data_IF_831068825759
#
_entry.id   IF_831068825759
#
_cell.length_a   1.000
_cell.length_b   1.000
_cell.length_c   1.000
_cell.angle_alpha   90.00
_cell.angle_beta   90.00
_cell.angle_gamma   90.00
#
_symmetry.space_group_name_H-M   'P 1'
#
loop_
_entity.id
_entity.type
_entity.pdbx_description
1 polymer ?
#
# COMPACT_ATOMS: atom_id res chain seq x y z
N UNK A 1 -18.21 5.34 38.43
CA UNK A 1 -18.04 4.20 38.11
C UNK A 1 -17.54 4.25 36.34
N UNK A 2 -18.72 4.63 36.12
CA UNK A 2 -19.02 5.28 34.20
C UNK A 2 -17.07 5.79 34.17
N UNK A 3 -17.43 6.71 33.93
CA UNK A 3 -15.83 7.77 33.99
C UNK A 3 -14.43 6.69 33.67
N UNK A 4 -14.18 6.11 35.06
CA UNK A 4 -12.97 5.54 34.66
C UNK A 4 -12.92 4.32 33.37
N UNK A 5 -14.03 3.54 33.56
CA UNK A 5 -14.42 2.14 32.83
C UNK A 5 -14.46 2.90 31.42
N UNK A 6 -15.38 4.39 30.77
CA UNK A 6 -15.16 5.00 29.35
C UNK A 6 -13.87 5.20 28.83
N UNK A 7 -12.64 5.56 30.05
CA UNK A 7 -11.41 6.25 29.68
C UNK A 7 -10.29 4.64 29.72
N UNK A 8 -10.63 3.27 30.17
CA UNK A 8 -10.06 2.81 29.94
C UNK A 8 -10.54 1.65 28.64
N UNK A 9 -11.75 1.98 28.28
CA UNK A 9 -12.43 1.32 26.39
C UNK A 9 -11.65 2.37 25.76
N UNK A 10 -11.78 3.69 25.86
CA UNK A 10 -10.98 4.53 24.96
C UNK A 10 -9.26 4.36 24.22
N UNK A 11 -8.77 4.01 26.15
CA UNK A 11 -7.46 3.92 25.91
C UNK A 11 -7.57 2.20 25.01
N UNK A 12 -7.78 1.70 25.59
CA UNK A 12 -7.49 -0.10 24.88
C UNK A 12 -8.20 0.42 23.30
N UNK A 13 -8.63 1.45 23.12
CA UNK A 13 -9.01 1.51 21.85
C UNK A 13 -8.32 2.16 20.69
N UNK A 14 -7.35 2.65 21.61
CA UNK A 14 -5.96 3.70 21.13
C UNK A 14 -4.84 2.33 21.07
N UNK A 15 -4.51 1.97 21.94
CA UNK A 15 -3.65 0.52 22.10
C UNK A 15 -4.16 -0.47 20.79
N UNK A 16 -5.16 -0.61 20.27
CA UNK A 16 -5.72 -1.90 19.23
C UNK A 16 -5.53 -1.13 18.02
N UNK A 17 -5.50 0.08 17.92
CA UNK A 17 -5.30 0.77 16.62
C UNK A 17 -3.78 1.02 16.49
N UNK A 18 -3.23 1.21 17.48
CA UNK A 18 -1.65 1.26 17.52
C UNK A 18 -1.32 -0.37 17.17
N UNK A 19 -1.28 -1.31 17.94
CA UNK A 19 -1.21 -2.54 17.44
C UNK A 19 -1.70 -2.81 15.78
N UNK A 20 -2.51 -2.12 15.70
CA UNK A 20 -3.08 -2.54 14.04
C UNK A 20 -2.23 -1.87 13.11
N UNK A 21 -1.66 -0.46 13.31
CA UNK A 21 -1.04 -0.16 12.23
C UNK A 21 0.68 -0.57 12.53
N UNK A 22 0.82 -0.99 13.46
CA UNK A 22 2.59 -1.80 13.88
C UNK A 22 2.34 -3.29 12.82
N UNK A 23 1.00 -3.83 12.86
CA UNK A 23 0.86 -5.02 12.46
C UNK A 23 1.28 -5.19 10.66
N UNK A 24 -0.08 -3.83 10.49
CA UNK A 24 0.11 -3.38 8.91
C UNK A 24 1.74 -2.99 8.36
N UNK A 25 2.49 -2.58 8.96
CA UNK A 25 3.84 -1.88 8.84
C UNK A 25 4.69 -3.37 8.95
N UNK A 26 4.90 -4.07 9.48
CA UNK A 26 5.26 -5.32 10.11
C UNK A 26 4.85 -6.35 8.75
N UNK A 27 3.54 -6.55 8.68
CA UNK A 27 3.30 -7.18 6.49
C UNK A 27 4.20 -6.10 5.79
N UNK A 28 3.87 -5.15 5.54
CA UNK A 28 4.76 -4.43 4.43
C UNK A 28 6.14 -4.86 4.79
N UNK A 29 6.96 -4.77 5.56
CA UNK A 29 8.07 -4.99 5.75
C UNK A 29 8.75 -6.89 4.87
N UNK A 30 7.48 -7.40 5.25
CA UNK A 30 7.62 -8.62 5.46
C UNK A 30 7.39 -8.69 3.51
N UNK A 31 6.63 -8.64 3.37
CA UNK A 31 6.54 -8.38 2.06
C UNK A 31 7.39 -8.29 0.98
N UNK A 32 8.41 -6.91 1.46
CA UNK A 32 9.83 -6.75 0.76
C UNK A 32 10.71 -8.03 0.84
N UNK A 33 10.64 -8.24 1.68
CA UNK A 33 11.84 -9.84 1.53
C UNK A 33 10.94 -10.47 0.69
N UNK A 34 9.68 -11.07 0.56
CA UNK A 34 9.69 -11.99 -0.31
C UNK A 34 9.77 -10.92 -1.70
N UNK A 35 9.18 -9.64 -1.88
CA UNK A 35 9.61 -9.11 -3.00
C UNK A 35 10.51 -9.15 -3.84
N UNK A 36 11.65 -8.97 -2.57
CA UNK A 36 13.39 -9.44 -2.95
C UNK A 36 13.92 -10.31 -3.67
N UNK A 37 12.99 -11.55 -2.69
CA UNK A 37 13.24 -12.57 -3.30
C UNK A 37 13.03 -13.10 -4.50
N UNK A 38 11.79 -12.96 -4.81
CA UNK A 38 11.08 -13.36 -6.35
C UNK A 38 12.06 -12.40 -6.95
N UNK A 39 12.36 -11.25 -6.95
CA UNK A 39 12.94 -10.30 -8.07
C UNK A 39 14.53 -11.28 -8.42
N UNK A 40 14.97 -11.76 -7.37
CA UNK A 40 16.38 -12.21 -7.99
C UNK A 40 16.49 -13.78 -8.05
N UNK A 41 15.20 -14.34 -8.06
CA UNK A 41 15.06 -16.02 -8.19
C UNK A 41 14.21 -15.81 -10.09
N UNK A 42 14.29 -14.49 -10.37
CA UNK A 42 13.77 -14.34 -11.97
C UNK A 42 11.65 -14.40 -11.95
N UNK A 43 11.81 -14.29 -11.04
CA UNK A 43 9.94 -13.45 -11.22
C UNK A 43 9.13 -15.34 -11.14
N UNK A 44 8.71 -15.21 -10.20
CA UNK A 44 7.46 -16.13 -10.06
C UNK A 44 6.90 -15.97 -11.27
N UNK A 45 6.20 -16.30 -11.95
CA UNK A 45 5.55 -16.38 -13.82
C UNK A 45 4.48 -14.94 -13.84
N UNK A 46 5.03 -13.76 -14.47
CA UNK A 46 3.89 -12.90 -14.90
C UNK A 46 2.70 -12.84 -14.01
N UNK A 47 2.05 -11.69 -13.88
CA UNK A 47 0.57 -11.66 -13.11
C UNK A 47 -0.29 -12.02 -14.15
N UNK A 48 0.17 -11.80 -15.51
CA UNK A 48 -0.71 -12.55 -16.50
C UNK A 48 -0.93 -13.51 -16.47
N UNK A 49 0.10 -14.86 -16.45
CA UNK A 49 0.42 -16.30 -16.08
C UNK A 49 -0.19 -16.68 -14.81
N UNK A 50 0.16 -15.85 -13.55
CA UNK A 50 -0.67 -16.33 -12.15
C UNK A 50 -1.86 -15.96 -12.81
N UNK A 51 -2.46 -14.83 -13.19
CA UNK A 51 -4.21 -14.74 -13.79
C UNK A 51 -4.76 -15.78 -14.10
N UNK A 52 -4.34 -16.44 -15.04
CA UNK A 52 -4.56 -17.21 -16.20
C UNK A 52 -4.57 -18.68 -14.92
N UNK A 53 -4.09 -18.73 -13.94
CA UNK A 53 -3.35 -20.47 -13.21
C UNK A 53 -4.47 -20.59 -12.34
N UNK A 54 -5.03 -18.80 -11.51
CA UNK A 54 -5.21 -19.08 -10.69
C UNK A 54 -7.09 -18.75 -11.02
N UNK A 55 -7.23 -18.23 -12.19
CA UNK A 55 -8.60 -18.76 -12.15
C UNK A 55 -9.11 -20.28 -12.74
N UNK A 56 -8.25 -21.62 -12.80
CA UNK A 56 -8.10 -22.54 -13.19
C UNK A 56 -7.96 -23.14 -12.22
N UNK A 57 -7.64 -22.71 -10.16
CA UNK A 57 -7.73 -23.05 -9.23
C UNK A 57 -8.85 -22.47 -8.54
N UNK A 58 -9.61 -22.23 -8.73
CA UNK A 58 -11.07 -21.56 -7.89
C UNK A 58 -11.41 -22.31 -7.30
N UNK A 59 -10.86 -23.07 -5.80
CA UNK A 59 -11.18 -24.44 -4.85
C UNK A 59 -10.36 -24.47 -3.81
N UNK A 60 -10.87 -24.36 -2.17
CA UNK A 60 -10.35 -23.80 -1.19
C UNK A 60 -9.27 -24.86 -0.83
N UNK A 61 -7.89 -24.38 -0.90
CA UNK A 61 -7.22 -25.17 0.44
C UNK A 61 -5.71 -24.05 -0.10
N UNK A 62 -5.63 -23.10 0.45
CA UNK A 62 -4.42 -22.21 0.44
C UNK A 62 -3.27 -22.66 1.04
N UNK A 63 -2.67 -24.18 1.25
CA UNK A 63 -1.82 -24.80 1.98
C UNK A 63 -0.65 -26.07 1.43
N UNK A 64 -1.59 -26.25 -0.25
CA UNK A 64 -0.30 -27.18 -0.80
C UNK A 64 0.65 -26.69 -1.52
N UNK A 65 -0.67 -25.67 -2.69
CA UNK A 65 0.27 -24.48 -3.81
C UNK A 65 1.22 -24.21 -3.06
N UNK A 66 1.41 -23.51 -2.16
CA UNK A 66 2.17 -22.54 -1.47
C UNK A 66 3.20 -23.42 -0.67
N UNK A 67 3.30 -24.66 -0.15
CA UNK A 67 4.57 -25.31 0.38
C UNK A 67 5.02 -25.81 -0.97
N UNK A 68 5.00 -26.04 -1.96
CA UNK A 68 5.65 -26.45 -3.08
C UNK A 68 6.62 -25.42 -3.41
N UNK A 69 5.90 -23.96 -3.53
CA UNK A 69 6.07 -22.81 -4.43
C UNK A 69 7.50 -22.36 -3.24
N UNK A 70 7.44 -22.65 -1.94
CA UNK A 70 8.56 -22.39 -0.71
C UNK A 70 9.33 -23.47 -0.45
N UNK A 71 9.34 -24.42 -1.07
CA UNK A 71 10.08 -25.86 -0.37
C UNK A 71 11.57 -25.28 -1.53
N UNK A 72 11.83 -24.19 -2.59
CA UNK A 72 13.00 -23.68 -2.94
C UNK A 72 13.59 -22.12 -2.16
N UNK A 73 12.63 -21.85 -1.19
CA UNK A 73 12.92 -20.72 -0.63
C UNK A 73 13.91 -20.36 0.34
N UNK A 74 14.36 -19.70 0.87
CA UNK A 74 15.64 -19.79 2.09
C UNK A 74 14.73 -19.61 3.24
N UNK A 75 15.00 -20.03 4.25
CA UNK A 75 14.54 -19.66 5.36
C UNK A 75 13.81 -18.54 5.91
N UNK A 76 14.48 -17.79 5.51
CA UNK A 76 13.90 -15.95 6.02
C UNK A 76 12.14 -15.73 5.01
N UNK A 77 12.31 -15.90 3.71
CA UNK A 77 11.14 -16.09 3.14
C UNK A 77 10.13 -16.87 3.75
N UNK A 78 10.13 -17.71 4.20
CA UNK A 78 9.60 -18.71 4.14
C UNK A 78 9.04 -18.00 5.64
N UNK A 79 9.76 -18.00 6.75
CA UNK A 79 9.20 -17.40 8.13
C UNK A 79 8.05 -15.83 7.67
N UNK A 80 8.96 -14.80 6.46
CA UNK A 80 8.39 -13.89 6.28
C UNK A 80 7.37 -14.08 5.69
N UNK A 81 6.81 -15.55 5.29
CA UNK A 81 5.54 -15.57 4.58
C UNK A 81 4.54 -16.21 5.88
N UNK A 82 4.72 -16.99 6.77
CA UNK A 82 4.04 -17.53 7.89
C UNK A 82 3.39 -16.85 8.70
N UNK A 83 4.97 -15.52 9.27
CA UNK A 83 4.58 -14.35 9.81
C UNK A 83 3.84 -13.53 8.96
N UNK A 84 3.37 -13.38 7.95
CA UNK A 84 2.43 -12.30 6.97
C UNK A 84 1.21 -12.70 7.37
N UNK A 85 0.68 -14.41 7.14
CA UNK A 85 -0.68 -14.56 7.88
C UNK A 85 -0.89 -14.86 8.52
N UNK A 86 0.26 -14.52 9.43
CA UNK A 86 -0.19 -14.86 11.55
C UNK A 86 -0.56 -12.69 11.81
N UNK A 87 0.01 -12.29 11.18
CA UNK A 87 0.13 -10.83 11.52
C UNK A 87 -1.34 -10.41 11.06
N UNK A 88 -1.90 -11.14 9.58
CA UNK A 88 -3.23 -10.82 9.01
C UNK A 88 -4.33 -11.14 9.49
N UNK A 89 -4.23 -12.77 10.48
CA UNK A 89 -5.03 -13.31 11.63
C UNK A 89 -5.41 -12.48 12.94
N UNK A 90 -4.27 -11.88 13.25
CA UNK A 90 -3.97 -11.00 14.72
C UNK A 90 -4.55 -9.55 13.97
N UNK A 91 -4.11 -8.93 12.97
CA UNK A 91 -5.05 -7.65 12.64
C UNK A 91 -6.84 -8.09 12.59
N UNK A 92 -7.27 -8.85 11.75
CA UNK A 92 -8.85 -9.42 11.68
C UNK A 92 -9.40 -9.34 13.12
N UNK A 93 -8.58 -9.93 14.13
CA UNK A 93 -8.80 -10.48 15.50
C UNK A 93 -8.66 -9.09 16.25
N UNK A 94 -8.22 -7.98 16.21
CA UNK A 94 -7.81 -6.84 16.63
C UNK A 94 -9.22 -5.85 16.00
N UNK A 95 -9.52 -6.06 14.93
CA UNK A 95 -10.68 -5.18 14.44
C UNK A 95 -12.05 -5.96 15.25
N UNK A 96 -11.78 -7.35 15.37
CA UNK A 96 -13.34 -7.72 15.98
C UNK A 96 -13.31 -7.18 17.47
N UNK A 97 -12.47 -7.36 17.97
CA UNK A 97 -12.21 -6.35 19.43
C UNK A 97 -12.69 -5.45 19.62
N UNK A 98 -11.87 -4.34 18.88
CA UNK A 98 -12.25 -3.26 18.66
C UNK A 98 -13.90 -2.81 18.77
N UNK A 99 -14.40 -3.76 17.43
CA UNK A 99 -15.99 -3.45 17.38
C UNK A 99 -16.85 -3.64 18.56
N UNK A 100 -15.80 -4.93 19.32
CA UNK A 100 -16.91 -4.93 20.91
C UNK A 100 -16.41 -3.99 21.67
N UNK A 101 -15.33 -3.40 22.14
CA UNK A 101 -15.01 -2.18 22.59
C UNK A 101 -16.40 -1.15 22.27
N UNK A 102 -15.98 -0.46 21.54
CA UNK A 102 -16.86 0.17 20.54
C UNK A 102 -18.32 0.45 21.35
N UNK A 103 -19.28 -0.97 21.05
CA UNK A 103 -20.12 -1.54 21.50
C UNK A 103 -20.13 -0.88 22.96
N UNK A 104 -19.39 -1.24 23.48
CA UNK A 104 -19.51 -1.30 25.40
C UNK A 104 -19.12 0.50 25.44
N UNK A 105 -18.40 1.12 24.86
CA UNK A 105 -18.42 2.51 25.11
C UNK A 105 -19.37 2.74 24.82
N UNK A 106 -20.23 2.77 23.38
CA UNK A 106 -21.77 3.67 23.50
C UNK A 106 -22.70 3.21 24.38
N UNK A 107 -22.84 2.05 24.41
CA UNK A 107 -23.87 1.79 26.14
C UNK A 107 -23.14 2.13 27.34
N UNK A 108 -22.04 2.46 27.51
CA UNK A 108 -21.51 3.24 29.02
C UNK A 108 -21.91 4.62 28.86
N UNK A 109 -21.61 5.01 27.74
CA UNK A 109 -21.88 6.60 27.52
C UNK A 109 -23.59 6.74 27.45
N UNK A 110 -24.44 5.96 26.77
CA UNK A 110 -26.14 6.31 27.27
C UNK A 110 -26.08 5.94 28.69
N UNK A 111 -25.57 5.38 29.72
CA UNK A 111 -25.91 4.85 30.89
C UNK A 111 -25.83 6.32 31.31
N UNK A 112 -24.51 6.92 31.08
CA UNK A 112 -23.50 8.19 32.07
C UNK A 112 -24.61 9.00 31.50
N UNK A 113 -25.56 9.34 30.40
CA UNK A 113 -26.34 10.39 30.17
C UNK A 113 -27.32 10.56 31.22
N UNK A 114 -28.09 9.06 31.22
CA UNK A 114 -29.28 8.27 32.00
C UNK A 114 -29.10 9.29 33.41
N UNK A 115 -28.34 8.92 34.48
CA UNK A 115 -27.82 8.70 35.42
C UNK A 115 -27.39 10.73 35.59
N UNK A 116 -26.96 11.19 34.52
CA UNK A 116 -26.84 12.79 34.43
C UNK A 116 -27.97 13.48 34.70
N UNK A 117 -29.09 12.93 33.82
CA UNK A 117 -30.33 13.02 33.73
C UNK A 117 -30.88 13.03 34.94
N UNK A 118 -31.04 12.45 35.62
CA UNK A 118 -31.49 11.81 36.80
C UNK A 118 -31.03 12.71 38.43
N UNK A 119 -29.53 12.50 38.41
CA UNK A 119 -28.81 13.05 39.23
C UNK A 119 -28.95 15.08 39.20
N UNK A 120 -29.61 15.60 37.76
CA UNK A 120 -29.88 17.17 37.97
C UNK A 120 -31.26 17.29 38.68
N UNK A 121 -32.22 16.72 38.42
CA UNK A 121 -33.16 16.78 39.00
C UNK A 121 -33.13 16.62 40.86
N UNK A 122 -31.94 16.21 41.08
CA UNK A 122 -32.19 15.98 42.92
C UNK A 122 -31.21 16.78 44.08
N UNK A 123 -30.61 17.06 43.49
CA UNK A 123 -29.15 18.21 44.53
C UNK A 123 -29.17 19.55 44.55
N UNK A 124 -28.63 20.04 46.09
CA UNK A 124 -28.54 21.14 46.70
C UNK A 124 -27.03 21.85 46.05
N UNK A 125 -26.78 22.61 45.96
CA UNK A 125 -25.51 23.59 45.44
C UNK A 125 -24.44 23.60 45.12
N UNK A 126 -24.11 24.03 46.40
CA UNK A 126 -22.69 24.15 46.40
C UNK A 126 -21.41 23.62 46.18
N UNK A 127 -21.03 22.85 47.44
CA UNK A 127 -20.14 21.30 47.44
C UNK A 127 -20.09 20.66 46.53
N UNK A 128 -21.12 20.22 46.17
CA UNK A 128 -21.61 19.14 44.65
C UNK A 128 -21.22 19.65 43.75
N UNK A 129 -21.33 21.29 43.04
CA UNK A 129 -21.02 21.59 42.16
C UNK A 129 -19.45 22.23 41.90
N UNK A 130 -18.81 22.50 43.07
CA UNK A 130 -17.44 22.12 43.57
C UNK A 130 -16.68 20.22 43.12
N UNK A 131 -17.07 19.34 43.43
CA UNK A 131 -16.80 18.59 42.97
C UNK A 131 -16.99 18.66 41.72
N UNK A 132 -17.98 18.41 40.88
CA UNK A 132 -18.31 18.22 40.03
C UNK A 132 -17.36 19.10 38.81
N UNK A 133 -17.09 20.30 39.03
CA UNK A 133 -16.35 20.85 38.39
C UNK A 133 -14.42 20.87 38.51
N UNK A 134 -14.31 19.80 39.75
CA UNK A 134 -13.21 19.23 39.62
C UNK A 134 -12.95 18.20 39.03
N UNK A 135 -14.44 17.20 38.99
CA UNK A 135 -14.49 15.98 38.19
C UNK A 135 -14.33 16.48 36.55
N UNK A 136 -15.16 17.79 35.86
CA UNK A 136 -15.15 18.19 34.75
C UNK A 136 -13.86 18.26 34.20
N UNK A 137 -13.10 19.06 35.10
CA UNK A 137 -11.54 19.35 34.74
C UNK A 137 -10.32 18.44 34.69
N UNK A 138 -10.84 17.62 35.47
CA UNK A 138 -10.14 16.04 35.49
C UNK A 138 -10.37 15.47 34.32
N UNK A 139 -11.99 15.25 33.68
CA UNK A 139 -11.91 14.83 32.57
C UNK A 139 -11.92 15.23 31.14
N UNK A 140 -11.50 16.80 31.16
CA UNK A 140 -11.18 17.66 30.26
C UNK A 140 -9.13 17.38 30.39
N UNK A 141 -8.92 17.39 30.92
CA UNK A 141 -7.31 17.02 31.18
C UNK A 141 -6.98 15.65 30.25
N UNK A 142 -7.65 14.92 30.97
CA UNK A 142 -7.86 14.08 30.81
C UNK A 142 -8.03 13.30 28.87
N UNK A 143 -8.89 13.75 28.76
CA UNK A 143 -9.27 14.07 27.15
C UNK A 143 -8.04 14.51 26.03
N UNK A 144 -7.95 15.76 26.84
CA UNK A 144 -6.46 16.65 26.48
C UNK A 144 -5.20 15.14 26.39
N UNK A 145 -4.71 15.05 27.11
CA UNK A 145 -3.97 13.94 27.01
C UNK A 145 -4.42 12.83 26.48
N UNK A 146 -5.25 12.21 26.03
CA UNK A 146 -5.64 11.05 25.28
C UNK A 146 -5.32 11.55 23.98
N UNK A 147 -6.42 12.86 23.05
CA UNK A 147 -6.00 13.45 22.13
C UNK A 147 -4.25 13.64 21.50
N UNK A 148 -3.74 14.26 22.57
CA UNK A 148 -1.88 14.32 22.17
C UNK A 148 -1.26 12.88 22.13
N UNK A 149 -1.96 11.76 23.21
CA UNK A 149 -0.80 10.31 22.93
C UNK A 149 -1.93 10.02 21.35
N UNK A 150 -2.96 10.19 20.95
CA UNK A 150 -3.78 9.75 19.62
C UNK A 150 -2.52 10.57 18.50
N UNK A 151 -2.61 11.88 18.50
CA UNK A 151 -1.94 12.54 17.64
C UNK A 151 -0.77 11.96 17.55
N UNK A 152 0.14 11.90 18.43
CA UNK A 152 1.52 11.31 18.60
C UNK A 152 1.30 9.21 17.71
N UNK A 153 0.87 8.52 18.11
CA UNK A 153 0.36 7.35 17.24
C UNK A 153 0.11 7.55 15.96
N UNK A 154 -0.75 8.57 15.62
CA UNK A 154 -0.97 9.27 13.94
C UNK A 154 0.25 9.26 13.18
N UNK A 155 1.05 9.90 13.98
CA UNK A 155 1.98 11.12 13.43
C UNK A 155 3.30 9.92 13.34
N UNK A 156 3.71 8.83 14.36
CA UNK A 156 4.46 7.74 14.05
C UNK A 156 4.23 7.10 12.99
N UNK A 157 3.09 6.61 13.11
CA UNK A 157 2.14 5.73 12.15
C UNK A 157 2.95 6.31 10.65
N UNK A 158 2.20 7.85 10.23
CA UNK A 158 2.49 8.28 9.08
C UNK A 158 4.18 8.30 8.86
N UNK A 159 5.00 8.52 9.47
CA UNK A 159 6.40 8.61 9.26
C UNK A 159 6.87 7.11 9.60
N UNK A 160 6.62 5.72 9.77
CA UNK A 160 6.77 4.72 9.47
C UNK A 160 6.58 3.72 7.76
N UNK A 161 5.23 4.81 8.00
CA UNK A 161 4.72 4.61 6.41
C UNK A 161 5.20 4.91 5.37
N UNK A 162 5.40 6.62 5.59
CA UNK A 162 6.66 6.84 4.73
C UNK A 162 7.97 5.80 4.50
N UNK A 163 8.73 5.60 5.55
CA UNK A 163 9.65 4.74 5.34
C UNK A 163 9.50 3.43 4.49
N UNK A 164 8.82 3.03 5.27
CA UNK A 164 7.97 1.37 4.08
C UNK A 164 7.47 1.96 2.24
N UNK A 165 7.13 2.86 2.09
CA UNK A 165 6.92 3.54 0.89
C UNK A 165 8.22 4.04 0.23
N UNK A 166 9.51 4.81 1.11
CA UNK A 166 10.91 4.41 0.79
C UNK A 166 11.71 3.53 0.36
N UNK A 167 11.32 2.63 1.23
CA UNK A 167 11.78 1.15 0.63
C UNK A 167 11.25 0.51 -0.40
N UNK A 168 9.77 0.76 -0.62
CA UNK A 168 9.72 0.50 -1.66
C UNK A 168 10.22 0.75 -2.96
N UNK A 169 9.88 2.07 -2.78
CA UNK A 169 10.98 2.74 -4.27
C UNK A 169 11.67 2.24 -4.69
N UNK A 170 13.02 2.20 -3.32
CA UNK A 170 14.51 1.77 -3.32
C UNK A 170 14.35 0.06 -4.13
N UNK A 171 13.31 -0.87 -3.57
CA UNK A 171 13.35 -1.88 -4.67
C UNK A 171 13.12 -1.55 -5.72
N UNK A 172 12.30 -0.73 -5.96
CA UNK A 172 11.48 -0.98 -7.55
C UNK A 172 13.19 -0.41 -8.37
N UNK A 173 13.53 0.85 -7.60
CA UNK A 173 14.74 1.22 -8.39
C UNK A 173 15.93 0.36 -8.72
N UNK A 174 16.46 -0.53 -7.25
CA UNK A 174 17.61 -1.41 -7.52
C UNK A 174 16.92 -3.27 -8.62
N UNK A 175 15.26 -3.25 -8.98
CA UNK A 175 14.82 -4.27 -9.94
C UNK A 175 15.01 -3.49 -11.38
N UNK A 176 14.43 -2.47 -11.56
CA UNK A 176 14.29 -1.55 -12.64
C UNK A 176 15.93 -1.66 -13.41
N UNK A 177 16.99 -1.37 -12.41
CA UNK A 177 18.18 -1.52 -12.90
C UNK A 177 18.88 -2.41 -13.31
N UNK A 178 18.49 -3.67 -12.39
CA UNK A 178 18.35 -4.96 -12.64
C UNK A 178 18.33 -5.12 -14.24
N UNK A 179 17.15 -4.77 -14.38
CA UNK A 179 16.57 -4.84 -16.00
C UNK A 179 17.36 -4.44 -16.73
N UNK A 180 17.44 -3.22 -16.50
CA UNK A 180 18.48 -2.49 -17.42
C UNK A 180 19.54 -3.29 -17.75
N UNK A 181 20.11 -3.19 -16.89
CA UNK A 181 21.69 -4.15 -17.01
C UNK A 181 21.00 -5.73 -17.32
N UNK A 182 19.97 -6.26 -17.70
CA UNK A 182 20.16 -7.26 -18.45
C UNK A 182 19.97 -7.37 -19.31
N UNK A 183 19.00 -6.28 -19.74
CA UNK A 183 18.66 -5.79 -21.35
C UNK A 183 19.99 -5.37 -21.75
N UNK A 184 20.94 -4.29 -21.65
CA UNK A 184 22.02 -3.86 -22.14
C UNK A 184 22.95 -5.24 -21.81
N UNK A 185 23.37 -6.06 -21.22
CA UNK A 185 24.05 -7.82 -21.22
C UNK A 185 23.06 -8.58 -22.74
N UNK A 186 22.20 -8.29 -22.83
CA UNK A 186 21.28 -9.23 -23.85
C UNK A 186 21.61 -8.58 -25.13
N UNK A 187 21.44 -7.39 -25.40
CA UNK A 187 22.05 -6.30 -26.58
C UNK A 187 23.41 -6.46 -26.77
N UNK A 188 24.33 -6.68 -26.05
CA UNK A 188 25.58 -6.69 -26.45
C UNK A 188 25.60 -8.12 -26.90
N UNK A 189 25.49 -8.98 -26.31
CA UNK A 189 25.32 -10.52 -27.36
C UNK A 189 24.88 -10.59 -28.11
N UNK A 190 23.96 -9.58 -28.66
CA UNK A 190 23.03 -9.91 -29.83
C UNK A 190 23.84 -9.06 -31.12
N UNK A 191 24.85 -8.24 -30.63
CA UNK A 191 25.67 -7.71 -30.98
C UNK A 191 24.54 -5.90 -31.58
N UNK A 192 23.35 -5.81 -30.87
CA UNK A 192 22.49 -4.55 -31.52
C UNK A 192 22.70 -3.62 -30.77
N UNK A 193 23.60 -3.20 -29.80
CA UNK A 193 24.29 -1.89 -28.81
C UNK A 193 24.33 -0.64 -29.63
N UNK A 194 25.07 -0.95 -31.03
CA UNK A 194 25.00 0.07 -32.16
C UNK A 194 24.04 0.55 -32.53
N UNK A 195 22.78 0.02 -32.38
CA UNK A 195 21.24 0.05 -32.91
C UNK A 195 20.54 0.85 -32.43
N UNK A 196 20.80 0.04 -31.17
CA UNK A 196 19.77 0.67 -30.06
C UNK A 196 20.44 1.94 -29.35
N UNK A 197 21.76 2.29 -29.68
CA UNK A 197 22.19 4.19 -29.21
C UNK A 197 21.45 5.19 -29.47
N UNK A 198 21.26 6.25 -27.84
CA UNK A 198 20.94 7.17 -28.33
C UNK A 198 20.91 8.16 -29.36
N UNK A 199 22.04 8.13 -29.79
CA UNK A 199 22.91 8.91 -31.50
C UNK A 199 22.26 8.36 -32.62
N UNK A 200 22.04 6.91 -32.26
CA UNK A 200 21.38 6.16 -33.38
C UNK A 200 19.94 6.22 -34.00
N UNK A 201 19.35 5.97 -32.74
CA UNK A 201 17.80 5.99 -32.12
C UNK A 201 17.26 7.31 -32.48
N UNK A 202 18.21 8.66 -31.99
CA UNK A 202 17.70 9.77 -32.87
C UNK A 202 17.93 10.68 -34.14
N UNK A 203 19.09 9.75 -34.62
CA UNK A 203 19.63 10.13 -36.38
C UNK A 203 18.40 9.14 -36.95
N UNK A 204 17.79 8.10 -36.67
CA UNK A 204 16.20 7.43 -37.46
C UNK A 204 14.93 8.19 -37.20
N UNK A 205 14.82 8.54 -35.92
CA UNK A 205 13.98 9.55 -35.91
C UNK A 205 13.81 11.19 -36.55
N UNK A 206 15.48 11.58 -36.64
CA UNK A 206 15.46 12.54 -37.82
C UNK A 206 15.12 12.29 -39.28
N UNK A 207 15.43 10.85 -39.47
CA UNK A 207 15.37 10.53 -40.61
C UNK A 207 14.45 9.76 -41.00
N UNK A 208 13.26 9.52 -40.54
CA UNK A 208 11.98 9.09 -40.32
C UNK A 208 11.17 10.21 -40.17
N UNK A 209 11.32 11.37 -39.68
CA UNK A 209 10.59 12.97 -40.19
C UNK A 209 10.76 13.63 -41.34
N UNK A 210 12.34 13.05 -41.20
CA UNK A 210 12.80 13.38 -43.01
C UNK A 210 12.15 12.64 -44.00
N UNK A 211 12.09 11.32 -43.94
CA UNK A 211 11.23 10.90 -45.00
C UNK A 211 9.76 10.96 -44.77
N UNK A 212 9.31 11.20 -43.77
CA UNK A 212 7.97 11.99 -43.79
C UNK A 212 7.78 12.92 -44.46
N UNK A 213 8.86 14.10 -44.04
CA UNK A 213 8.40 15.51 -45.05
C UNK A 213 8.78 15.73 -46.30
N UNK A 214 9.56 14.70 -46.91
CA UNK A 214 9.65 14.21 -48.05
C UNK A 214 8.71 13.03 -49.01
N UNK A 215 7.73 12.60 -47.85
CA UNK A 215 6.93 12.13 -48.58
C UNK A 215 5.46 12.82 -48.46
N UNK A 216 5.44 14.22 -48.04
CA UNK A 216 4.82 14.97 -47.81
C UNK A 216 5.30 16.26 -48.92
N UNK A 217 5.82 16.18 -49.89
CA UNK A 217 6.88 16.83 -50.44
C UNK A 217 6.68 15.93 -51.83
N UNK A 218 6.63 14.92 -51.79
CA UNK A 218 6.67 13.99 -53.24
C UNK A 218 4.85 13.83 -53.50
N UNK A 219 4.01 13.96 -53.01
CA UNK A 219 2.56 13.70 -52.92
C UNK A 219 1.77 14.95 -53.62
N UNK A 220 2.15 15.86 -54.52
CA UNK A 220 1.71 17.04 -55.41
C UNK A 220 2.49 16.68 -56.76
N UNK A 221 1.15 16.42 -57.82
CA UNK A 221 1.47 15.72 -59.26
C UNK A 221 2.25 17.39 -59.46
N UNK A 222 2.80 16.98 -61.03
CA UNK A 222 2.20 16.11 -62.28
C UNK A 222 2.69 17.02 -63.13
N UNK A 223 3.30 16.16 -64.59
CA UNK A 223 2.82 16.07 -65.76
C UNK A 223 3.14 15.08 -66.37
N UNK A 224 2.15 14.13 -67.09
CA UNK A 224 2.31 13.50 -68.21
C UNK A 224 2.95 14.56 -69.36
N UNK A 225 3.76 14.04 -70.72
CA UNK A 225 3.85 15.05 -71.48
C UNK A 225 2.68 14.35 -72.65
N UNK A 226 2.32 15.29 -73.54
CA UNK A 226 1.39 14.57 -74.77
C UNK A 226 1.92 14.31 -75.38
N UNK A 227 0.88 12.81 -76.24
CA UNK A 227 1.10 12.38 -76.94
C UNK A 227 1.03 12.89 -78.24
N UNK A 228 1.95 13.27 -79.01
CA UNK A 228 1.49 13.45 -80.85
C UNK A 228 0.59 12.11 -81.39
N UNK A 229 0.07 12.81 -82.11
CA UNK A 229 -0.96 11.92 -83.37
C UNK A 229 0.20 11.72 -84.69
N UNK A 230 0.13 10.50 -84.99
CA UNK A 230 0.60 10.11 -86.22
C UNK A 230 0.00 10.66 -87.50
N UNK A 231 1.13 10.39 -88.24
CA UNK A 231 0.92 9.97 -89.98
C UNK A 231 1.78 10.63 -90.59
N UNK A 232 1.80 10.15 -92.00
CA UNK A 232 2.98 10.12 -92.91
C UNK A 232 4.25 9.59 -93.13
#
# INVERSE_FOLDING_TARGET
ANFQERMQLRRSLIELEDQNVQNSIEIGKRQLIIAQWNSEHGGIKSPRQAARDKAALEGEDDGAGMAELLAGAPSDVRRAWRDVGALRRAVEKNNSTKRSIAKRLRHNERQAESMRQDLATKITGEDRIQLMELQYRIGKLELENMELEQSKIVHDSVMKGKDLTIMKLRLQLQVRDKIIESQRAALAHHGLDRAVSYRSLALMEQEGVAVSFDTIRGGGGGCAPPRQPGGG
#
